data_IF_059665859996
#
_entry.id   IF_059665859996
#
_cell.length_a   1.000
_cell.length_b   1.000
_cell.length_c   1.000
_cell.angle_alpha   90.00
_cell.angle_beta   90.00
_cell.angle_gamma   90.00
#
_symmetry.space_group_name_H-M   'P 1'
#
loop_
_entity.id
_entity.type
_entity.pdbx_description
1 polymer ?
#
# COMPACT_ATOMS: atom_id res chain seq x y z
N UNK A 1 -46.42 -16.78 -3.81
CA UNK A 1 -45.80 -16.73 -2.44
C UNK A 1 -44.91 -17.38 -2.57
N UNK A 2 -44.54 -18.71 -2.56
CA UNK A 2 -43.30 -19.28 -2.21
C UNK A 2 -42.22 -18.64 -3.18
N UNK A 3 -42.18 -18.40 -4.83
CA UNK A 3 -40.98 -18.22 -5.21
C UNK A 3 -40.67 -16.63 -4.33
N UNK A 4 -41.63 -15.41 -4.10
CA UNK A 4 -40.96 -14.18 -3.87
C UNK A 4 -40.55 -14.15 -1.89
N UNK A 5 -40.98 -15.40 -1.40
CA UNK A 5 -40.06 -15.55 -0.21
C UNK A 5 -38.36 -16.10 -0.33
N UNK A 6 -38.51 -16.95 -1.72
CA UNK A 6 -37.00 -17.48 -1.86
C UNK A 6 -35.88 -15.96 -2.21
N UNK A 7 -36.62 -15.47 -3.26
CA UNK A 7 -35.95 -14.34 -3.52
C UNK A 7 -35.40 -12.91 -2.03
N UNK A 8 -36.52 -13.17 -1.28
CA UNK A 8 -36.10 -12.24 0.09
C UNK A 8 -34.79 -12.90 0.76
N UNK A 9 -34.86 -14.31 1.12
CA UNK A 9 -34.42 -14.82 1.69
C UNK A 9 -32.82 -14.84 1.09
N UNK A 10 -33.10 -14.96 -0.23
CA UNK A 10 -31.64 -14.78 -1.31
C UNK A 10 -31.04 -13.37 -1.36
N UNK A 11 -31.97 -12.36 -0.66
CA UNK A 11 -31.26 -11.05 -0.75
C UNK A 11 -30.97 -11.05 0.40
N UNK A 12 -31.27 -11.27 1.80
CA UNK A 12 -31.32 -11.34 3.24
C UNK A 12 -29.54 -12.19 3.29
N UNK A 13 -29.75 -13.19 2.42
CA UNK A 13 -28.46 -14.05 2.47
C UNK A 13 -28.05 -13.57 2.11
N UNK A 14 -27.64 -12.81 0.74
CA UNK A 14 -26.69 -12.21 0.27
C UNK A 14 -26.09 -10.48 0.78
N UNK A 15 -27.30 -9.87 1.46
CA UNK A 15 -26.59 -8.43 2.13
C UNK A 15 -26.18 -9.15 3.35
N UNK A 16 -26.36 -10.58 4.17
CA UNK A 16 -25.42 -10.51 5.67
C UNK A 16 -24.51 -11.29 5.27
N UNK A 17 -23.87 -12.03 3.32
CA UNK A 17 -22.90 -12.60 3.05
C UNK A 17 -21.79 -10.88 3.13
N UNK A 18 -22.33 -10.47 2.43
CA UNK A 18 -21.99 -8.78 2.14
C UNK A 18 -21.41 -7.90 3.14
N UNK A 19 -22.42 -8.06 4.55
CA UNK A 19 -22.05 -7.55 5.59
C UNK A 19 -20.80 -8.46 6.60
N UNK A 20 -21.10 -9.51 6.62
CA UNK A 20 -20.53 -10.90 7.61
C UNK A 20 -19.04 -10.21 6.47
N UNK A 21 -18.92 -10.47 5.01
CA UNK A 21 -17.36 -10.07 4.59
C UNK A 21 -16.91 -9.27 5.17
N UNK A 22 -17.09 -7.81 5.37
CA UNK A 22 -16.90 -6.66 6.03
C UNK A 22 -16.31 -7.03 7.46
N UNK A 23 -16.94 -7.41 8.21
CA UNK A 23 -16.71 -7.90 9.76
C UNK A 23 -15.58 -8.93 9.76
N UNK A 24 -15.40 -9.81 8.56
CA UNK A 24 -13.89 -10.54 8.74
C UNK A 24 -12.60 -10.28 7.79
N UNK A 25 -12.48 -9.15 7.73
CA UNK A 25 -11.54 -8.73 6.81
C UNK A 25 -10.79 -7.35 8.26
N UNK A 26 -10.88 -7.31 9.43
CA UNK A 26 -10.58 -5.97 9.91
C UNK A 26 -9.91 -6.97 10.94
N UNK A 27 -8.57 -6.57 11.65
CA UNK A 27 -7.97 -7.59 12.37
C UNK A 27 -7.52 -5.97 13.54
N UNK A 28 -8.38 -6.04 14.77
CA UNK A 28 -7.54 -5.17 15.76
C UNK A 28 -6.70 -5.17 16.45
N UNK A 29 -5.92 -3.97 16.71
CA UNK A 29 -5.33 -4.05 17.67
C UNK A 29 -5.61 -4.22 18.73
N UNK A 30 -5.13 -4.41 20.06
CA UNK A 30 -6.03 -4.71 21.09
C UNK A 30 -4.60 -3.86 22.41
N UNK A 31 -3.18 -4.05 22.59
CA UNK A 31 -2.58 -3.58 23.13
C UNK A 31 -2.46 -1.98 23.09
N UNK A 32 -2.66 -1.35 23.76
CA UNK A 32 -2.60 0.06 23.80
C UNK A 32 -1.10 0.37 24.26
N UNK A 33 -0.17 -0.34 25.39
CA UNK A 33 0.68 -0.41 25.24
C UNK A 33 2.00 -0.32 24.27
N UNK A 34 1.51 -1.53 23.17
CA UNK A 34 1.98 -1.64 21.70
C UNK A 34 1.84 -0.86 21.01
N UNK A 35 0.83 0.31 20.84
CA UNK A 35 0.90 1.04 20.27
C UNK A 35 1.52 2.25 20.16
N UNK A 36 1.42 2.38 21.97
CA UNK A 36 2.48 4.10 22.31
C UNK A 36 4.17 3.35 22.12
N UNK A 37 4.40 2.51 22.45
CA UNK A 37 5.46 1.67 21.66
C UNK A 37 6.24 2.08 20.79
N UNK A 38 5.32 1.52 19.30
CA UNK A 38 5.37 1.78 17.96
C UNK A 38 5.28 3.15 18.13
N UNK A 39 4.41 3.82 18.20
CA UNK A 39 4.60 5.49 17.86
C UNK A 39 5.43 6.17 18.22
N UNK A 40 6.03 5.75 19.46
CA UNK A 40 7.37 6.59 20.28
C UNK A 40 8.88 5.96 19.13
N UNK A 41 8.56 5.01 18.34
CA UNK A 41 9.45 4.90 17.28
C UNK A 41 9.00 5.79 15.64
N UNK A 42 8.36 6.24 15.63
CA UNK A 42 7.64 7.41 14.91
C UNK A 42 8.35 8.40 14.77
N UNK A 43 8.25 9.74 13.94
CA UNK A 43 8.56 11.16 14.30
C UNK A 43 7.48 11.88 14.29
N UNK A 44 6.47 11.61 14.84
CA UNK A 44 5.09 11.83 15.54
C UNK A 44 5.62 12.67 16.73
N UNK A 45 4.81 14.39 16.52
CA UNK A 45 5.15 15.26 17.56
C UNK A 45 4.02 15.84 18.06
N UNK A 46 4.19 16.86 18.82
CA UNK A 46 3.08 17.76 19.12
C UNK A 46 2.59 18.93 18.25
N UNK A 47 3.06 18.94 17.37
CA UNK A 47 3.60 20.00 16.08
C UNK A 47 2.10 19.52 15.15
N UNK A 48 2.04 18.29 14.71
CA UNK A 48 1.66 17.08 13.33
C UNK A 48 -0.04 17.61 14.01
N UNK A 49 -0.23 17.48 12.56
CA UNK A 49 -2.30 17.09 12.04
C UNK A 49 -1.56 15.76 11.38
N UNK A 50 -2.33 14.93 12.18
CA UNK A 50 -2.42 13.63 11.78
C UNK A 50 -4.05 13.25 11.26
N UNK A 51 -3.82 12.43 9.73
CA UNK A 51 -5.04 11.99 9.10
C UNK A 51 -5.12 10.43 9.68
N UNK A 52 -5.73 10.05 10.31
CA UNK A 52 -5.86 8.66 10.92
C UNK A 52 -7.34 7.92 9.65
N UNK A 53 -6.93 7.24 9.36
CA UNK A 53 -7.75 6.27 8.25
C UNK A 53 -8.26 5.03 9.00
N UNK A 54 -9.44 4.49 9.17
CA UNK A 54 -10.32 3.49 9.99
C UNK A 54 -9.93 3.73 11.53
N UNK A 55 -10.10 4.35 12.11
CA UNK A 55 -9.75 4.60 13.33
C UNK A 55 -10.59 3.37 14.60
N UNK A 56 -11.15 2.86 13.59
CA UNK A 56 -12.23 1.76 14.23
C UNK A 56 -12.78 1.88 15.51
N UNK A 57 -12.11 0.86 16.80
CA UNK A 57 -12.20 1.59 18.32
C UNK A 57 -11.57 2.48 18.81
N UNK A 58 -10.38 3.01 18.07
CA UNK A 58 -9.60 4.37 18.31
C UNK A 58 -8.68 4.33 19.03
N UNK A 59 -8.32 2.58 19.13
CA UNK A 59 -7.00 2.61 19.81
C UNK A 59 -5.53 3.02 19.45
N UNK A 60 -5.78 3.65 17.75
CA UNK A 60 -4.32 4.04 17.48
C UNK A 60 -4.88 6.06 18.07
N UNK A 61 -6.37 6.22 17.20
CA UNK A 61 -6.78 7.77 18.01
C UNK A 61 -6.10 7.67 19.36
N UNK A 62 -6.36 6.94 20.39
CA UNK A 62 -5.98 7.71 21.84
C UNK A 62 -4.70 7.90 21.43
N UNK A 63 -3.55 7.38 21.18
CA UNK A 63 -2.37 7.95 21.49
C UNK A 63 -1.66 8.61 20.36
N UNK A 64 -2.73 8.72 19.31
CA UNK A 64 -1.98 9.95 18.79
C UNK A 64 -2.43 11.48 19.36
N UNK A 65 -3.72 11.07 19.48
CA UNK A 65 -4.12 12.80 20.25
C UNK A 65 -3.33 13.03 21.45
N UNK A 66 -2.55 11.77 21.93
CA UNK A 66 -1.81 12.57 23.65
C UNK A 66 -0.14 13.33 22.21
N UNK A 67 0.23 12.47 21.38
CA UNK A 67 1.94 12.79 20.54
C UNK A 67 1.29 14.15 19.07
N UNK A 68 -0.14 14.08 19.60
CA UNK A 68 0.02 15.37 17.94
C UNK A 68 -0.74 16.70 17.93
N UNK A 69 -0.80 17.94 17.30
CA UNK A 69 -1.29 19.15 17.48
C UNK A 69 -3.32 18.46 17.08
N UNK A 70 -3.37 17.54 16.38
CA UNK A 70 -4.50 17.55 15.95
C UNK A 70 -4.75 16.37 15.18
N UNK A 71 -5.53 15.38 15.27
CA UNK A 71 -6.14 14.23 14.25
C UNK A 71 -7.54 14.56 14.00
N UNK A 72 -7.30 13.73 12.38
CA UNK A 72 -8.51 13.86 11.74
C UNK A 72 -8.53 12.17 11.55
N UNK A 73 -9.64 11.84 12.14
CA UNK A 73 -9.79 10.91 11.66
C UNK A 73 -11.42 10.51 10.91
N UNK A 74 -11.01 9.32 10.12
CA UNK A 74 -12.20 9.33 9.26
C UNK A 74 -12.40 7.76 9.30
N UNK A 75 -13.78 7.80 9.42
CA UNK A 75 -14.32 6.44 10.07
C UNK A 75 -14.97 6.20 8.81
N UNK A 76 -15.48 4.30 8.38
CA UNK A 76 -16.68 4.35 7.49
C UNK A 76 -17.74 3.85 7.96
N UNK A 77 -17.60 3.04 9.28
CA UNK A 77 -18.47 2.39 10.18
C UNK A 77 -19.61 3.88 10.44
N UNK A 78 -20.87 3.49 10.59
CA UNK A 78 -21.43 4.85 11.04
C UNK A 78 -21.36 4.69 12.97
N UNK A 79 -21.32 3.12 13.40
CA UNK A 79 -21.68 3.02 14.64
C UNK A 79 -20.33 3.54 15.33
N UNK A 80 -19.15 3.17 14.81
CA UNK A 80 -17.97 3.11 15.02
C UNK A 80 -17.33 4.79 15.20
N UNK A 81 -18.03 5.17 14.10
CA UNK A 81 -17.71 6.64 13.83
C UNK A 81 -18.62 7.55 15.03
N UNK A 82 -19.47 6.95 15.52
CA UNK A 82 -20.91 7.90 16.52
C UNK A 82 -20.30 7.62 17.37
N UNK A 83 -19.64 6.20 17.67
CA UNK A 83 -18.96 6.29 19.65
C UNK A 83 -18.18 7.11 19.69
N UNK A 84 -17.18 7.30 18.53
CA UNK A 84 -16.20 7.74 18.87
C UNK A 84 -16.20 9.51 19.04
N UNK A 85 -17.18 9.70 18.02
CA UNK A 85 -17.54 11.11 18.10
C UNK A 85 -18.35 12.04 19.25
N UNK A 86 -18.78 10.38 19.95
CA UNK A 86 -18.98 10.83 21.14
C UNK A 86 -18.22 11.15 22.54
N UNK A 87 -17.48 10.32 22.13
CA UNK A 87 -15.99 10.25 22.70
C UNK A 87 -15.25 11.37 23.21
N UNK A 88 -15.29 11.59 21.73
CA UNK A 88 -14.51 13.21 21.32
C UNK A 88 -15.37 14.53 21.54
N UNK A 89 -16.47 14.87 21.73
CA UNK A 89 -17.25 15.95 21.89
C UNK A 89 -16.31 16.77 22.43
N UNK A 90 -16.43 16.70 23.17
CA UNK A 90 -15.26 17.64 24.04
C UNK A 90 -13.84 18.11 23.62
N UNK A 91 -13.34 17.01 23.25
CA UNK A 91 -12.09 17.52 22.06
C UNK A 91 -11.72 18.14 21.30
N UNK A 92 -10.50 19.06 21.38
CA UNK A 92 -10.38 20.42 20.87
C UNK A 92 -9.35 19.69 19.72
N UNK A 93 -9.00 18.38 19.80
CA UNK A 93 -7.63 17.56 19.37
C UNK A 93 -7.91 16.75 18.20
N UNK A 94 -9.06 16.11 18.33
CA UNK A 94 -9.51 15.06 17.52
C UNK A 94 -10.87 15.62 16.88
N UNK A 95 -10.78 15.35 15.57
CA UNK A 95 -12.18 15.28 14.79
C UNK A 95 -12.47 14.00 14.00
N UNK A 96 -13.55 13.47 14.45
CA UNK A 96 -14.14 12.19 13.91
C UNK A 96 -14.87 12.47 12.60
N UNK A 97 -14.93 11.96 11.65
CA UNK A 97 -15.40 12.17 10.08
C UNK A 97 -16.23 10.90 9.91
N UNK A 98 -17.68 10.35 9.80
CA UNK A 98 -17.75 9.33 9.14
C UNK A 98 -17.83 9.56 7.66
N UNK A 99 -16.86 9.10 7.07
CA UNK A 99 -17.37 8.64 5.31
C UNK A 99 -16.21 8.09 4.93
N UNK A 100 -16.54 7.37 3.75
CA UNK A 100 -15.79 6.48 2.95
C UNK A 100 -14.12 7.41 2.94
N UNK A 101 -13.09 6.67 3.27
CA UNK A 101 -11.68 7.51 2.98
C UNK A 101 -11.61 7.75 1.71
N UNK A 102 -11.81 6.52 0.51
CA UNK A 102 -11.65 6.79 -0.43
C UNK A 102 -12.55 7.95 -1.32
N UNK A 103 -13.48 8.63 -1.24
CA UNK A 103 -14.67 9.07 -1.10
C UNK A 103 -14.24 11.24 -0.52
N UNK A 104 -13.33 10.87 0.73
CA UNK A 104 -12.98 11.95 1.46
C UNK A 104 -11.85 12.58 0.63
N UNK A 105 -11.90 14.08 0.31
CA UNK A 105 -10.88 15.02 -0.18
C UNK A 105 -10.22 15.30 0.79
N UNK A 106 -9.20 14.86 0.97
CA UNK A 106 -7.88 15.53 1.78
C UNK A 106 -7.55 16.99 1.13
N UNK A 107 -8.18 17.86 2.21
CA UNK A 107 -8.23 18.88 2.48
C UNK A 107 -6.88 20.06 3.03
N UNK A 108 -6.22 18.93 3.33
CA UNK A 108 -5.40 20.01 4.71
C UNK A 108 -4.09 20.88 3.63
N UNK A 109 -3.85 21.98 4.64
CA UNK A 109 -2.96 22.40 3.26
C UNK A 109 -1.66 22.58 4.03
N UNK A 110 -1.20 22.26 4.69
CA UNK A 110 -0.52 22.27 6.08
C UNK A 110 0.48 21.24 6.35
N UNK A 111 1.61 20.89 5.96
CA UNK A 111 2.17 20.03 6.60
C UNK A 111 1.30 19.03 7.47
N UNK A 112 1.03 17.14 7.33
CA UNK A 112 0.49 16.36 7.56
C UNK A 112 1.12 14.99 7.31
N UNK A 113 0.54 14.13 8.26
CA UNK A 113 1.53 13.24 8.41
C UNK A 113 -0.20 12.24 8.41
N UNK A 114 0.32 10.69 7.77
CA UNK A 114 -0.77 9.82 7.75
C UNK A 114 -0.98 8.97 8.89
N UNK A 115 -1.30 8.32 9.60
CA UNK A 115 -1.03 6.99 10.32
C UNK A 115 -2.33 5.90 10.55
N UNK A 116 -2.07 4.58 9.70
CA UNK A 116 -3.63 4.02 9.74
C UNK A 116 -3.20 2.34 10.22
N UNK A 117 -4.37 1.46 10.37
CA UNK A 117 -4.09 0.40 10.23
C UNK A 117 -5.24 0.17 9.00
N UNK A 118 -4.77 -0.01 8.02
CA UNK A 118 -5.08 -0.49 6.25
C UNK A 118 -5.87 -1.48 6.69
N UNK A 119 -7.33 -1.40 5.71
CA UNK A 119 -7.72 -2.57 5.45
C UNK A 119 -7.32 -3.49 4.61
N UNK A 120 -6.94 -4.86 4.18
CA UNK A 120 -6.39 -5.46 3.37
C UNK A 120 -7.17 -5.51 2.19
N UNK A 121 -7.97 -5.59 2.08
CA UNK A 121 -8.51 -5.45 0.40
C UNK A 121 -8.78 -4.35 -0.30
N UNK A 122 -8.85 -2.79 0.04
CA UNK A 122 -8.32 -1.77 0.01
C UNK A 122 -7.06 -1.25 0.11
N UNK A 123 -6.51 -1.97 0.40
CA UNK A 123 -4.44 -1.14 0.35
C UNK A 123 -4.14 -0.42 -0.62
N UNK A 124 -4.28 -1.38 -1.86
CA UNK A 124 -3.89 -0.15 -3.41
C UNK A 124 -4.43 0.94 -3.20
N UNK A 125 -5.93 0.58 -2.97
CA UNK A 125 -6.42 2.15 -3.32
C UNK A 125 -6.53 3.59 -2.34
N UNK A 126 -5.99 2.78 -0.93
CA UNK A 126 -5.67 3.88 -0.21
C UNK A 126 -3.83 4.10 -0.09
N UNK A 127 -2.98 3.34 -0.84
CA UNK A 127 -1.70 3.32 -0.81
C UNK A 127 -1.79 4.59 -2.00
N UNK A 128 -2.68 4.47 -2.94
CA UNK A 128 -2.51 5.07 -4.52
C UNK A 128 -3.27 6.58 -3.65
N UNK A 129 -4.09 6.66 -3.41
CA UNK A 129 -4.92 8.05 -2.69
C UNK A 129 -4.10 9.07 -1.53
N UNK A 130 -3.13 8.28 -0.87
CA UNK A 130 -2.20 8.92 -0.34
C UNK A 130 -1.20 9.03 -0.54
N UNK A 131 -0.98 8.64 -1.61
CA UNK A 131 0.98 8.96 -2.41
C UNK A 131 0.69 9.96 -3.20
N UNK A 132 -0.45 9.83 -3.98
CA UNK A 132 -0.82 10.29 -5.31
C UNK A 132 -1.59 11.84 -5.04
N UNK A 133 -1.69 12.35 -3.75
CA UNK A 133 -2.68 13.63 -3.14
C UNK A 133 -1.92 14.66 -3.75
N UNK A 134 -2.82 15.79 -4.02
CA UNK A 134 -2.15 16.59 -4.41
C UNK A 134 -1.31 17.69 -3.54
N UNK A 135 -1.38 17.24 -2.36
CA UNK A 135 -0.51 17.72 -1.35
C UNK A 135 0.12 16.30 -0.79
N UNK A 136 0.75 15.42 -0.91
CA UNK A 136 1.15 14.14 -0.03
C UNK A 136 1.76 14.75 1.55
N UNK A 137 1.44 13.55 1.89
CA UNK A 137 1.78 14.10 3.38
C UNK A 137 3.51 13.71 3.55
N UNK A 138 3.76 14.15 4.85
CA UNK A 138 5.49 14.19 4.80
C UNK A 138 5.85 12.78 5.30
N UNK A 139 4.96 12.27 6.02
CA UNK A 139 5.05 10.68 6.78
C UNK A 139 3.85 9.98 6.63
N UNK A 140 4.14 8.77 6.36
CA UNK A 140 3.17 7.64 6.66
C UNK A 140 3.71 6.17 7.20
N UNK A 141 2.59 6.42 8.29
CA UNK A 141 2.56 4.66 8.62
C UNK A 141 1.33 4.19 8.44
N UNK A 142 1.43 3.29 8.40
CA UNK A 142 0.76 1.91 7.79
C UNK A 142 0.71 0.98 8.59
N UNK A 143 0.00 -0.01 9.36
CA UNK A 143 -0.15 -1.02 9.75
C UNK A 143 -0.57 -1.80 8.01
N UNK A 144 0.22 -2.70 7.58
CA UNK A 144 -0.26 -3.47 6.58
C UNK A 144 0.77 -4.61 6.60
N UNK A 145 -0.42 -5.63 5.55
CA UNK A 145 0.18 -6.55 4.99
C UNK A 145 1.75 -6.52 5.02
N UNK A 146 2.47 -7.11 5.48
CA UNK A 146 4.36 -7.79 4.92
C UNK A 146 4.69 -7.38 3.24
N UNK A 147 3.40 -8.54 2.85
CA UNK A 147 3.78 -8.96 1.43
C UNK A 147 3.69 -8.00 0.36
N UNK A 148 2.71 -6.80 1.35
CA UNK A 148 1.90 -5.58 0.24
C UNK A 148 3.23 -4.66 0.56
N UNK A 149 3.73 -4.27 1.97
CA UNK A 149 5.23 -3.54 2.05
C UNK A 149 6.34 -3.87 1.31
N UNK A 150 6.59 -5.54 0.67
CA UNK A 150 7.87 -5.77 -0.19
C UNK A 150 7.35 -4.84 -1.58
N UNK A 151 6.05 -5.00 -1.64
CA UNK A 151 5.73 -4.46 -3.17
C UNK A 151 5.65 -2.83 -3.39
N UNK A 152 5.88 -2.23 -2.22
CA UNK A 152 6.08 -1.34 -2.59
C UNK A 152 7.08 -0.02 -1.98
N UNK A 153 8.24 -1.26 -1.15
CA UNK A 153 9.09 -1.02 -0.59
C UNK A 153 10.40 -1.02 -1.64
N UNK A 154 10.21 -2.57 -2.53
CA UNK A 154 11.29 -2.77 -3.34
C UNK A 154 12.40 -2.81 -2.28
N UNK A 155 13.51 -2.82 -3.11
CA UNK A 155 14.81 -2.94 -2.64
C UNK A 155 15.48 -1.75 -1.13
N UNK A 156 15.82 -2.18 -0.29
CA UNK A 156 16.69 -3.30 -0.03
C UNK A 156 15.53 -4.48 0.52
N UNK A 157 14.50 -4.19 0.41
CA UNK A 157 13.60 -5.55 1.64
C UNK A 157 13.15 -6.30 0.35
N UNK A 158 12.93 -6.29 -0.92
CA UNK A 158 12.39 -6.90 -2.17
C UNK A 158 13.37 -6.53 -3.47
N UNK A 159 12.67 -7.40 -4.21
CA UNK A 159 13.43 -6.68 -5.76
C UNK A 159 12.56 -5.89 -6.04
N UNK A 160 12.73 -5.05 -7.08
CA UNK A 160 12.01 -4.03 -7.52
C UNK A 160 10.90 -4.32 -8.47
N UNK A 161 9.52 -4.07 -8.46
CA UNK A 161 8.36 -3.83 -8.93
C UNK A 161 7.38 -2.86 -9.58
N UNK A 162 6.57 -2.71 -10.01
CA UNK A 162 6.15 -1.43 -10.86
C UNK A 162 5.45 -0.68 -9.56
N UNK A 163 5.13 -1.04 -8.35
CA UNK A 163 4.20 -0.44 -7.12
C UNK A 163 5.54 0.23 -7.13
N UNK A 164 6.58 -0.08 -6.34
CA UNK A 164 7.74 0.15 -5.66
C UNK A 164 8.43 1.50 -6.81
N UNK A 165 9.11 1.40 -7.79
CA UNK A 165 9.05 2.42 -9.18
C UNK A 165 8.48 3.28 -9.37
N UNK A 166 6.97 3.09 -9.29
CA UNK A 166 5.99 4.37 -8.77
C UNK A 166 5.68 5.05 -8.15
N UNK A 167 6.81 4.71 -6.94
CA UNK A 167 6.50 5.65 -5.50
C UNK A 167 7.98 6.30 -4.78
N UNK A 168 8.88 5.13 -5.32
CA UNK A 168 10.53 5.35 -4.59
C UNK A 168 10.75 6.70 -4.80
N UNK A 169 10.44 7.23 -6.32
CA UNK A 169 11.17 8.35 -6.41
C UNK A 169 10.81 9.03 -5.63
N UNK A 170 9.95 9.25 -4.67
CA UNK A 170 9.43 10.57 -4.13
C UNK A 170 9.19 10.31 -2.23
N UNK A 171 9.04 8.84 -2.22
CA UNK A 171 8.86 8.61 -0.70
C UNK A 171 10.37 7.27 -0.77
N UNK A 172 10.91 7.58 0.49
CA UNK A 172 11.59 6.46 1.00
C UNK A 172 10.59 5.31 1.54
N UNK A 173 11.58 4.08 2.12
CA UNK A 173 10.34 2.70 2.88
C UNK A 173 11.27 2.72 3.90
N UNK A 174 10.89 2.37 5.12
CA UNK A 174 11.16 1.65 6.42
C UNK A 174 10.31 0.29 6.67
N UNK A 175 10.99 -0.24 7.55
CA UNK A 175 10.49 -1.33 7.97
C UNK A 175 10.49 -1.38 10.04
N UNK A 176 9.21 -0.69 10.06
CA UNK A 176 9.93 -0.10 11.84
C UNK A 176 9.80 -1.59 12.79
N UNK A 177 8.57 -2.38 12.46
CA UNK A 177 7.99 -3.55 13.02
C UNK A 177 7.15 -4.61 12.63
N UNK A 178 7.47 -5.93 12.79
CA UNK A 178 6.68 -6.88 12.51
C UNK A 178 5.94 -7.37 13.53
N UNK A 179 4.45 -7.35 13.48
CA UNK A 179 3.99 -7.90 14.42
C UNK A 179 3.53 -9.54 14.58
N UNK A 180 3.71 -10.10 15.90
CA UNK A 180 2.98 -11.21 16.11
C UNK A 180 1.53 -11.27 16.07
N UNK A 181 1.13 -12.39 15.48
CA UNK A 181 -0.42 -12.53 15.16
C UNK A 181 -1.44 -12.64 16.43
N UNK A 182 -0.64 -12.78 17.46
CA UNK A 182 -1.48 -12.80 19.00
C UNK A 182 -1.60 -11.00 19.14
N UNK A 183 -0.72 -10.25 18.32
CA UNK A 183 -1.09 -8.75 18.83
C UNK A 183 -2.74 -7.95 17.96
N UNK A 184 -3.17 -9.02 17.32
CA UNK A 184 -4.47 -8.69 16.90
C UNK A 184 -5.37 -9.86 17.07
N UNK A 185 -7.17 -9.23 17.48
CA UNK A 185 -8.02 -9.79 17.28
C UNK A 185 -9.08 -9.68 16.07
N UNK A 186 -10.21 -10.58 15.28
CA UNK A 186 -9.14 -11.92 15.60
C UNK A 186 -7.44 -12.05 14.56
N UNK A 187 -7.37 -13.16 14.91
CA UNK A 187 -5.82 -13.81 14.91
C UNK A 187 -5.58 -13.42 13.10
N UNK A 188 -4.65 -12.76 12.54
CA UNK A 188 -4.35 -12.48 10.98
C UNK A 188 -3.93 -13.54 10.25
N UNK A 189 -4.36 -13.81 9.18
CA UNK A 189 -3.59 -15.18 7.82
C UNK A 189 -2.77 -14.69 7.18
N UNK A 190 -1.90 -13.17 7.41
CA UNK A 190 -1.12 -12.87 6.90
C UNK A 190 -0.45 -12.46 8.26
N UNK A 191 1.24 -12.41 7.51
CA UNK A 191 1.87 -10.90 8.13
C UNK A 191 1.73 -9.91 8.04
N UNK A 192 1.84 -9.41 9.48
CA UNK A 192 1.51 -7.35 9.16
C UNK A 192 2.90 -6.76 10.06
N UNK A 193 2.60 -5.64 9.22
CA UNK A 193 4.19 -4.65 9.72
C UNK A 193 3.81 -3.46 10.22
N UNK A 194 4.57 -2.44 10.83
CA UNK A 194 4.07 -1.35 10.88
C UNK A 194 5.07 -1.20 9.79
N UNK A 195 4.72 -0.31 8.69
CA UNK A 195 5.92 0.36 7.76
C UNK A 195 5.55 2.06 7.75
N UNK A 196 6.80 2.82 7.53
CA UNK A 196 6.79 4.03 7.31
C UNK A 196 7.24 4.17 5.85
N UNK A 197 6.54 5.56 5.36
CA UNK A 197 7.19 5.64 4.20
C UNK A 197 7.15 7.77 4.30
N UNK A 198 8.46 7.87 3.84
CA UNK A 198 8.98 9.08 4.00
C UNK A 198 8.77 10.36 2.85
N UNK A 199 8.22 11.19 2.69
CA UNK A 199 8.62 11.84 1.54
C UNK A 199 9.89 12.42 1.64
N UNK A 200 10.62 12.12 0.31
CA UNK A 200 11.64 12.48 -0.19
C UNK A 200 11.92 14.91 -0.13
N UNK A 201 13.03 14.96 0.67
CA UNK A 201 12.87 16.64 -0.09
C UNK A 201 13.15 16.82 -1.13
N UNK A 202 13.86 15.95 -1.92
CA UNK A 202 14.37 15.92 -3.47
C UNK A 202 13.57 15.24 -3.86
N UNK A 203 12.96 15.21 -4.66
CA UNK A 203 12.58 13.78 -5.70
C UNK A 203 13.67 13.55 -6.26
N UNK A 204 14.07 12.55 -6.77
CA UNK A 204 14.73 11.04 -7.82
C UNK A 204 14.29 11.96 -9.22
N UNK A 205 13.62 11.95 -9.23
CA UNK A 205 12.16 12.20 -10.89
C UNK A 205 11.72 13.07 -10.58
N UNK A 206 11.61 14.14 -11.49
CA UNK A 206 11.18 15.59 -12.20
C UNK A 206 9.99 15.42 -12.36
N UNK A 207 9.39 14.75 -13.38
CA UNK A 207 8.62 14.76 -14.03
C UNK A 207 7.71 13.33 -13.64
N UNK A 208 6.97 13.33 -12.94
CA UNK A 208 5.81 12.18 -12.23
C UNK A 208 5.12 11.69 -13.66
N UNK A 209 4.62 12.15 -14.29
CA UNK A 209 4.02 11.61 -15.39
C UNK A 209 4.44 11.22 -16.29
N UNK A 210 5.55 11.17 -17.08
CA UNK A 210 6.52 11.04 -17.88
C UNK A 210 7.00 9.50 -17.53
N UNK A 211 7.41 9.74 -16.00
CA UNK A 211 8.31 9.11 -15.50
C UNK A 211 7.49 7.29 -15.04
N UNK A 212 6.26 7.85 -14.97
CA UNK A 212 4.99 6.90 -14.97
C UNK A 212 4.64 5.95 -15.96
N UNK A 213 5.00 6.95 -17.25
CA UNK A 213 3.97 6.55 -18.80
C UNK A 213 5.11 5.28 -19.40
N UNK A 214 6.32 5.97 -19.12
CA UNK A 214 7.65 4.84 -19.07
C UNK A 214 7.61 3.76 -18.39
N UNK A 215 7.28 3.48 -17.41
CA UNK A 215 7.39 2.51 -16.69
C UNK A 215 6.41 1.71 -16.64
N UNK A 216 4.95 2.09 -17.34
CA UNK A 216 3.55 1.42 -16.93
C UNK A 216 3.98 0.98 -19.21
N UNK A 217 4.47 1.31 -19.54
CA UNK A 217 4.91 0.97 -21.25
C UNK A 217 5.64 0.01 -21.01
N UNK A 218 6.90 0.10 -20.12
CA UNK A 218 7.39 -1.42 -20.04
C UNK A 218 6.82 -2.25 -19.51
N UNK A 219 6.57 -2.29 -18.58
CA UNK A 219 5.60 -3.23 -18.04
C UNK A 219 4.85 -3.68 -18.46
N UNK A 220 3.87 -3.00 -19.25
CA UNK A 220 2.76 -3.73 -20.17
C UNK A 220 3.07 -4.52 -21.53
N UNK A 221 4.59 -4.13 -21.96
CA UNK A 221 5.15 -4.41 -22.74
C UNK A 221 5.06 -6.14 -23.01
N UNK A 222 4.87 -6.85 -24.38
CA UNK A 222 5.05 -8.02 -23.85
C UNK A 222 6.44 -8.71 -24.43
N UNK A 223 6.65 -10.01 -23.81
CA UNK A 223 8.13 -10.80 -23.43
C UNK A 223 8.20 -10.50 -22.13
N UNK A 224 8.85 -11.08 -21.66
CA UNK A 224 9.84 -11.70 -20.64
C UNK A 224 10.85 -10.93 -20.51
N UNK A 225 11.44 -10.76 -21.23
CA UNK A 225 13.04 -10.31 -21.28
C UNK A 225 13.18 -8.77 -21.61
N UNK A 226 14.45 -8.39 -20.56
CA UNK A 226 14.64 -6.62 -21.32
C UNK A 226 14.97 -6.25 -22.34
N UNK A 227 14.75 -7.23 -23.59
CA UNK A 227 15.14 -6.98 -25.08
C UNK A 227 13.90 -6.96 -25.26
N UNK A 228 13.01 -7.79 -25.02
CA UNK A 228 11.45 -7.49 -25.47
C UNK A 228 11.06 -6.69 -24.92
N UNK A 229 10.93 -6.47 -24.01
CA UNK A 229 9.92 -5.06 -22.86
C UNK A 229 10.43 -3.51 -23.33
N UNK A 230 11.80 -3.57 -24.21
CA UNK A 230 11.91 -2.32 -24.57
C UNK A 230 12.77 -2.29 -26.25
N UNK A 231 12.24 -2.96 -26.58
CA UNK A 231 12.69 -3.46 -28.18
C UNK A 231 12.70 -2.04 -29.35
N UNK A 232 10.95 -1.87 -28.63
CA UNK A 232 10.00 -0.38 -29.43
C UNK A 232 10.72 1.02 -28.94
N UNK A 233 11.31 1.29 -27.47
CA UNK A 233 12.18 1.98 -27.23
C UNK A 233 13.50 2.54 -27.49
N UNK A 234 14.31 1.33 -27.40
CA UNK A 234 15.53 1.20 -27.53
C UNK A 234 16.22 0.51 -28.87
N UNK A 235 17.15 0.94 -29.75
CA UNK A 235 17.89 0.18 -30.79
C UNK A 235 18.59 -0.78 -29.82
N UNK A 236 18.43 -1.97 -30.91
CA UNK A 236 19.63 -3.18 -30.17
C UNK A 236 21.03 -2.98 -30.13
N UNK A 237 21.69 -1.41 -30.23
CA UNK A 237 23.11 -1.30 -30.01
C UNK A 237 22.76 -0.41 -28.31
N UNK A 238 21.46 0.43 -28.29
CA UNK A 238 21.19 1.19 -27.21
C UNK A 238 21.07 0.32 -25.87
N UNK A 239 20.34 -1.11 -26.91
CA UNK A 239 20.24 -2.01 -25.48
C UNK A 239 21.16 -2.71 -24.81
N UNK A 240 22.43 -3.33 -25.55
CA UNK A 240 23.56 -4.00 -25.41
C UNK A 240 24.28 -2.73 -24.89
N UNK A 241 24.51 -1.49 -25.02
CA UNK A 241 25.36 -0.57 -23.90
C UNK A 241 24.47 -0.26 -22.55
N UNK A 242 23.48 -0.67 -22.15
CA UNK A 242 22.21 -0.71 -21.59
C UNK A 242 22.55 -1.94 -20.35
N UNK A 243 22.18 -2.87 -20.96
CA UNK A 243 22.99 -4.09 -20.40
C UNK A 243 24.46 -4.54 -19.68
N UNK A 244 25.17 -3.71 -20.55
CA UNK A 244 26.60 -3.56 -20.10
C UNK A 244 26.81 -2.74 -18.68
N UNK A 245 26.24 -1.65 -19.34
CA UNK A 245 26.33 -1.08 -17.73
C UNK A 245 25.18 -1.36 -16.21
N UNK A 246 23.93 -1.84 -16.51
CA UNK A 246 23.49 -2.50 -15.67
C UNK A 246 23.91 -3.53 -14.91
N UNK A 247 24.83 -4.47 -15.87
CA UNK A 247 25.83 -5.57 -15.56
C UNK A 247 24.58 -7.22 -15.07
N UNK A 248 23.58 -6.51 -16.37
CA UNK A 248 22.32 -7.92 -16.72
C UNK A 248 23.09 -8.08 -18.53
N UNK A 249 21.86 -9.38 -18.60
CA UNK A 249 21.92 -10.05 -20.04
C UNK A 249 20.95 -9.26 -20.41
N UNK A 250 20.52 -9.50 -21.81
CA UNK A 250 19.32 -9.10 -22.87
C UNK A 250 18.40 -9.97 -22.56
N UNK A 251 18.46 -11.39 -22.35
CA UNK A 251 17.61 -12.32 -21.62
C UNK A 251 17.30 -12.01 -20.42
N UNK A 252 17.84 -10.91 -19.37
CA UNK A 252 17.36 -10.99 -18.04
C UNK A 252 16.14 -10.40 -17.88
N UNK A 253 15.14 -10.73 -16.43
CA UNK A 253 13.86 -10.02 -16.36
C UNK A 253 14.37 -8.49 -15.52
N UNK A 254 13.29 -7.82 -16.35
CA UNK A 254 12.84 -6.75 -15.28
C UNK A 254 12.98 -6.51 -13.82
N UNK A 255 13.36 -7.45 -12.90
CA UNK A 255 13.41 -7.94 -11.64
C UNK A 255 14.78 -7.69 -11.48
N UNK A 256 15.45 -8.10 -12.25
CA UNK A 256 16.92 -7.99 -11.73
C UNK A 256 17.17 -6.38 -11.60
N UNK A 257 16.90 -5.70 -12.30
CA UNK A 257 17.70 -4.03 -12.69
C UNK A 257 17.11 -3.23 -11.02
N UNK A 258 18.38 -3.05 -10.80
CA UNK A 258 18.07 -1.85 -9.54
C UNK A 258 17.46 -0.79 -9.51
N UNK A 259 17.20 -0.56 -8.55
CA UNK A 259 16.27 0.92 -8.73
C UNK A 259 17.08 2.14 -9.12
N UNK A 260 18.43 2.19 -8.86
CA UNK A 260 19.60 3.12 -9.90
C UNK A 260 19.75 2.98 -11.25
N UNK A 261 19.52 1.14 -11.34
CA UNK A 261 19.22 0.74 -13.04
C UNK A 261 18.09 1.56 -13.48
N UNK A 262 17.05 1.60 -12.75
CA UNK A 262 15.84 2.33 -13.53
C UNK A 262 15.50 3.68 -13.58
N UNK A 263 16.56 4.03 -12.57
CA UNK A 263 16.63 5.92 -12.90
C UNK A 263 18.33 5.84 -13.72
N UNK A 264 18.52 5.35 -14.37
CA UNK A 264 19.13 5.42 -15.09
C UNK A 264 19.04 4.80 -16.65
N UNK A 265 18.05 4.25 -17.00
CA UNK A 265 17.19 3.40 -17.87
C UNK A 265 16.60 4.77 -17.96
N UNK A 266 15.43 5.47 -17.54
CA UNK A 266 14.73 6.41 -18.00
C UNK A 266 15.86 7.66 -18.40
N UNK A 267 16.94 7.61 -17.56
CA UNK A 267 17.76 9.03 -18.12
C UNK A 267 18.41 8.90 -19.42
N UNK A 268 18.56 7.81 -19.86
CA UNK A 268 19.19 7.30 -21.36
C UNK A 268 17.94 6.97 -22.19
N UNK A 269 16.35 6.93 -22.04
CA UNK A 269 15.19 7.56 -22.51
C UNK A 269 15.37 8.45 -22.56
N UNK A 270 15.37 9.43 -22.06
CA UNK A 270 15.04 10.82 -21.65
C UNK A 270 16.03 11.82 -22.93
N UNK A 271 17.35 11.04 -23.02
CA UNK A 271 18.66 11.96 -23.65
C UNK A 271 19.13 11.23 -24.95
N UNK A 272 18.28 10.10 -25.67
CA UNK A 272 18.68 9.40 -26.47
C UNK A 272 17.69 8.56 -27.20
N UNK A 273 16.27 8.56 -26.90
CA UNK A 273 15.60 8.20 -27.33
C UNK A 273 14.83 9.82 -28.08
N UNK A 274 13.79 8.84 -29.81
CA UNK A 274 14.06 10.31 -30.48
C UNK A 274 12.42 10.31 -30.27
N UNK A 275 12.11 11.68 -30.40
CA UNK A 275 10.67 12.56 -30.05
C UNK A 275 9.44 11.79 -30.45
N UNK A 276 9.53 10.89 -31.73
CA UNK A 276 8.70 9.81 -32.20
C UNK A 276 8.17 8.30 -31.30
N UNK A 277 9.74 8.26 -31.14
CA UNK A 277 9.58 7.44 -29.82
C UNK A 277 8.60 7.12 -28.52
N UNK A 278 9.45 8.71 -28.06
CA UNK A 278 8.96 8.80 -26.62
C UNK A 278 7.89 9.28 -26.72
N UNK A 279 6.75 9.76 -28.19
CA UNK A 279 5.46 9.56 -27.64
C UNK A 279 4.59 8.73 -27.94
N UNK A 280 5.40 7.13 -28.12
CA UNK A 280 4.49 5.73 -27.95
C UNK A 280 4.41 5.77 -26.34
N UNK A 281 4.87 6.24 -25.28
CA UNK A 281 4.31 5.73 -23.91
C UNK A 281 3.22 6.57 -23.60
N UNK A 282 2.82 7.54 -24.36
CA UNK A 282 1.93 8.66 -24.08
C UNK A 282 0.56 7.90 -23.57
N UNK A 283 -0.11 8.51 -22.26
CA UNK A 283 -1.25 7.58 -21.93
C UNK A 283 -1.04 6.38 -21.74
N UNK A 284 0.23 5.68 -21.57
CA UNK A 284 0.45 3.79 -21.01
C UNK A 284 -0.18 3.97 -19.52
N UNK A 285 0.15 4.53 -18.40
CA UNK A 285 -0.44 4.70 -17.20
C UNK A 285 -1.68 4.69 -17.60
N UNK A 286 -2.53 4.98 -18.11
CA UNK A 286 -3.86 5.71 -18.06
C UNK A 286 -4.45 3.91 -18.52
N UNK A 287 -3.93 3.46 -19.84
CA UNK A 287 -3.95 2.45 -20.32
C UNK A 287 -3.99 0.97 -19.57
N UNK A 288 -3.11 1.40 -18.77
CA UNK A 288 -2.55 0.00 -17.69
C UNK A 288 -4.03 0.27 -17.13
N UNK A 289 -4.24 1.30 -16.31
CA UNK A 289 -5.18 1.57 -15.18
C UNK A 289 -6.43 0.67 -15.75
N UNK A 290 -6.86 1.29 -17.14
CA UNK A 290 -7.98 0.43 -17.76
C UNK A 290 -8.02 -0.55 -18.39
N UNK A 291 -6.80 -1.09 -18.29
CA UNK A 291 -6.63 -3.01 -18.79
C UNK A 291 -6.74 -3.37 -17.16
N UNK A 292 -6.63 -3.12 -16.13
CA UNK A 292 -6.65 -3.65 -15.08
C UNK A 292 -8.10 -3.34 -14.71
N UNK A 293 -8.87 -2.45 -15.14
CA UNK A 293 -10.37 -2.39 -14.37
C UNK A 293 -10.82 -3.48 -14.90
N UNK A 294 -10.89 -4.01 -16.23
CA UNK A 294 -11.59 -5.14 -16.67
C UNK A 294 -11.67 -6.16 -16.69
N UNK A 295 -10.10 -6.40 -15.56
CA UNK A 295 -10.25 -8.05 -14.78
C UNK A 295 -11.09 -8.03 -13.72
N UNK A 296 -11.82 -8.52 -13.86
CA UNK A 296 -12.91 -8.90 -12.57
C UNK A 296 -11.79 -9.31 -11.54
N UNK A 297 -11.87 -8.69 -10.51
CA UNK A 297 -11.27 -8.53 -9.22
C UNK A 297 -11.79 -10.18 -8.00
N UNK A 298 -11.26 -11.23 -8.39
CA UNK A 298 -11.49 -12.72 -8.20
C UNK A 298 -10.61 -12.48 -6.85
N UNK A 299 -11.69 -12.61 -5.68
CA UNK A 299 -11.65 -12.45 -4.08
C UNK A 299 -10.27 -13.43 -4.45
N UNK A 300 -9.40 -14.02 -4.44
CA UNK A 300 -8.87 -15.35 -3.86
C UNK A 300 -8.99 -15.80 -2.49
N UNK A 301 -9.90 -16.23 -2.47
CA UNK A 301 -9.91 -17.06 -0.77
C UNK A 301 -8.44 -17.97 -1.02
N UNK A 302 -7.35 -17.46 -0.60
CA UNK A 302 -6.64 -18.24 0.00
C UNK A 302 -6.41 -19.23 0.61
N UNK A 303 -6.24 -20.90 0.31
CA UNK A 303 -6.52 -21.56 0.43
C UNK A 303 -5.77 -21.73 2.30
N UNK A 304 -6.43 -21.92 3.31
CA UNK A 304 -6.44 -22.22 5.08
C UNK A 304 -5.27 -22.75 5.14
N UNK A 305 -4.65 -23.60 4.31
CA UNK A 305 -3.26 -24.76 4.68
C UNK A 305 -1.86 -24.20 4.88
N UNK A 306 -1.50 -23.04 4.37
CA UNK A 306 -0.07 -23.32 4.65
C UNK A 306 0.04 -22.94 5.92
N UNK A 307 -0.89 -21.93 7.16
CA UNK A 307 -0.60 -21.58 8.09
C UNK A 307 -0.85 -22.62 9.32
N UNK A 308 -1.96 -23.73 8.92
CA UNK A 308 -1.90 -24.68 9.85
C UNK A 308 -0.56 -25.66 9.69
N UNK A 309 -0.28 -25.41 8.40
CA UNK A 309 1.36 -26.11 8.17
C UNK A 309 2.29 -25.74 8.92
N UNK A 310 2.31 -24.24 9.09
CA UNK A 310 3.36 -23.92 9.98
C UNK A 310 3.36 -23.81 11.09
N UNK A 311 2.30 -23.98 12.05
CA UNK A 311 1.52 -23.60 13.03
C UNK A 311 2.08 -25.24 13.72
N UNK A 312 1.79 -26.26 13.14
CA UNK A 312 2.04 -27.62 13.28
C UNK A 312 3.49 -27.95 13.26
N UNK A 313 4.40 -27.40 12.39
CA UNK A 313 5.77 -27.40 11.84
C UNK A 313 6.52 -26.59 13.49
N UNK A 314 6.46 -25.84 13.90
CA UNK A 314 6.74 -25.25 15.08
C UNK A 314 6.26 -25.87 16.49
N UNK A 315 5.05 -26.27 16.34
CA UNK A 315 4.39 -27.84 17.38
C UNK A 315 5.62 -28.50 17.58
N UNK A 316 5.74 -29.17 16.28
CA UNK A 316 6.60 -30.25 16.15
C UNK A 316 8.33 -29.94 16.50
N UNK A 317 8.96 -28.51 16.44
CA UNK A 317 10.01 -27.98 16.48
C UNK A 317 10.05 -27.68 18.31
N UNK A 318 9.28 -27.27 18.82
CA UNK A 318 8.89 -27.04 19.89
C UNK A 318 9.04 -28.54 21.00
N UNK A 319 7.98 -29.66 20.62
CA UNK A 319 8.47 -31.20 20.95
C UNK A 319 9.95 -31.59 21.20
N UNK A 320 10.73 -31.55 19.75
CA UNK A 320 11.87 -32.05 19.71
C UNK A 320 13.10 -31.43 20.40
N UNK A 321 12.80 -30.45 21.20
CA UNK A 321 13.40 -29.71 21.75
C UNK A 321 13.32 -29.39 23.54
N UNK A 322 12.35 -30.37 23.83
CA UNK A 322 11.72 -30.33 24.97
C UNK A 322 12.31 -31.77 25.26
N UNK A 323 12.40 -32.67 24.38
CA UNK A 323 13.34 -34.29 24.84
C UNK A 323 14.79 -34.35 24.90
#
# INVERSE_FOLDING_TARGET
>A
MKKEINKFLYFYRFLATVFMGIEHSQNYLHSKQLVATLLSKSNICNDDIIIEIGPGKGIITIELAKKSKQVIAIEFDAKLAKTLSEKYKESKKVQIIEMDFLKYKISVKEPYKVCANIPFNITADIVKKVFEADNPPEDIYFIMQYEAFLRYSGQPFYNESLRSLLYKPWFSAELIYEFKPSDFYPVPNARICFAHFQRKTSADVEDAIDYRNFLSYIFLASGNTFKDKTKKLFTYEQQKRICKFLKIKLESTLTEISYDGWLYLYDVFLKFVSNEKKAIILNAEQDMKNNQNKIQKKHRNRNHGYWKFEAKRQKKLKFENEK
#
